data_IF_891662101362
#
_entry.id   IF_891662101362
#
_cell.length_a   1.000
_cell.length_b   1.000
_cell.length_c   1.000
_cell.angle_alpha   90.00
_cell.angle_beta   90.00
_cell.angle_gamma   90.00
#
_symmetry.space_group_name_H-M   'P 1'
#
loop_
_entity.id
_entity.type
_entity.pdbx_description
1 polymer ?
#
# COMPACT_ATOMS: atom_id res chain seq x y z
N UNK A 1 18.58 10.33 3.24
CA UNK A 1 18.64 9.01 4.13
C UNK A 1 19.20 7.76 3.01
N UNK A 2 19.52 6.97 3.27
CA UNK A 2 19.99 5.74 2.28
C UNK A 2 18.89 5.02 1.67
N UNK A 3 17.66 5.20 2.29
CA UNK A 3 16.63 4.46 1.73
C UNK A 3 16.08 4.79 0.17
N UNK A 4 16.25 6.18 -0.20
CA UNK A 4 15.92 6.62 -1.21
C UNK A 4 17.05 6.17 -2.58
N UNK A 5 17.73 6.14 -1.91
CA UNK A 5 18.59 5.71 -3.32
C UNK A 5 19.34 4.51 -3.82
N UNK A 6 17.77 3.52 -3.40
CA UNK A 6 18.63 2.31 -3.29
C UNK A 6 17.21 1.84 -3.95
N UNK A 7 16.30 2.18 -3.72
CA UNK A 7 14.80 1.91 -4.48
C UNK A 7 14.64 1.90 -5.79
N UNK A 8 15.76 2.30 -7.06
CA UNK A 8 15.54 2.61 -7.99
C UNK A 8 15.03 1.74 -9.13
N UNK A 9 16.40 0.01 -8.81
CA UNK A 9 15.97 -0.82 -9.30
C UNK A 9 14.59 -1.39 -9.04
N UNK A 10 14.14 -1.39 -7.90
CA UNK A 10 12.69 -1.91 -7.61
C UNK A 10 11.69 -0.98 -8.00
N UNK A 11 12.09 0.02 -8.43
CA UNK A 11 10.81 0.99 -8.97
C UNK A 11 10.83 0.66 -10.41
N UNK A 12 12.14 0.51 -10.98
CA UNK A 12 12.22 -0.05 -12.61
C UNK A 12 11.34 -1.16 -12.82
N UNK A 13 11.25 -2.20 -12.00
CA UNK A 13 10.66 -3.31 -12.42
C UNK A 13 8.96 -2.93 -12.44
N UNK A 14 8.86 -1.86 -11.89
CA UNK A 14 6.82 -1.63 -11.98
C UNK A 14 7.28 -0.70 -13.10
N UNK A 15 7.79 -0.02 -13.89
CA UNK A 15 8.06 0.89 -15.43
C UNK A 15 5.96 0.65 -15.98
N UNK A 16 5.38 1.41 -16.51
CA UNK A 16 4.64 1.18 -16.96
C UNK A 16 3.30 0.50 -16.92
N UNK A 17 3.57 -0.48 -15.52
CA UNK A 17 2.87 -1.25 -15.09
C UNK A 17 1.09 -0.31 -14.20
N UNK A 18 1.07 0.65 -14.59
CA UNK A 18 0.25 1.28 -13.69
C UNK A 18 -0.56 2.02 -14.75
N UNK A 19 0.11 1.99 -16.09
CA UNK A 19 -0.63 3.13 -17.61
C UNK A 19 -2.07 2.64 -18.06
N UNK A 20 -2.60 1.72 -17.10
CA UNK A 20 -3.93 1.32 -17.74
C UNK A 20 -4.76 2.12 -16.32
N UNK A 21 -3.79 2.77 -15.49
CA UNK A 21 -4.42 3.69 -14.48
C UNK A 21 -5.78 2.99 -13.07
N UNK A 22 -6.05 3.66 -12.17
CA UNK A 22 -6.83 3.32 -10.85
C UNK A 22 -7.93 2.56 -11.34
N UNK A 23 -9.05 2.50 -12.42
CA UNK A 23 -10.05 2.39 -12.01
C UNK A 23 -10.04 0.94 -13.21
N UNK A 24 -8.59 0.80 -14.31
CA UNK A 24 -8.69 -0.27 -14.66
C UNK A 24 -7.94 -1.37 -13.73
N UNK A 25 -6.79 -0.95 -13.44
CA UNK A 25 -6.01 -1.74 -12.10
C UNK A 25 -7.40 -2.23 -10.87
N UNK A 26 -7.60 -0.77 -10.23
CA UNK A 26 -9.09 -2.01 -9.40
C UNK A 26 -10.12 -2.75 -9.73
N UNK A 27 -10.32 -3.19 -10.70
CA UNK A 27 -11.49 -4.10 -11.44
C UNK A 27 -10.40 -4.95 -11.82
N UNK A 28 -8.86 -5.45 -11.99
CA UNK A 28 -7.90 -6.31 -11.82
C UNK A 28 -7.95 -6.80 -10.94
N UNK A 29 -7.36 -5.91 -9.77
CA UNK A 29 -7.16 -6.62 -8.25
C UNK A 29 -8.33 -7.28 -7.76
N UNK A 30 -9.24 -6.75 -7.79
CA UNK A 30 -10.89 -6.92 -7.36
C UNK A 30 -11.45 -8.37 -8.43
N UNK A 31 -10.88 -8.54 -9.28
CA UNK A 31 -10.95 -10.07 -10.06
C UNK A 31 -10.18 -11.11 -9.96
N UNK A 32 -8.71 -10.49 -9.27
CA UNK A 32 -7.49 -11.53 -8.32
C UNK A 32 -8.06 -11.74 -6.92
N UNK A 33 -8.18 -10.96 -6.67
CA UNK A 33 -8.68 -11.18 -5.30
C UNK A 33 -9.56 -12.74 -4.77
N UNK A 34 -11.29 -12.37 -5.88
CA UNK A 34 -12.02 -13.13 -5.68
C UNK A 34 -11.60 -14.80 -6.31
N UNK A 35 -10.97 -14.66 -7.57
CA UNK A 35 -9.76 -16.01 -7.97
C UNK A 35 -8.78 -16.33 -7.42
N UNK A 36 -7.94 -15.48 -6.04
CA UNK A 36 -7.21 -16.03 -4.86
C UNK A 36 -8.46 -16.83 -3.69
N UNK A 37 -9.71 -16.23 -3.66
CA UNK A 37 -10.85 -16.65 -2.27
C UNK A 37 -10.40 -15.47 -1.35
N UNK A 38 -9.45 -14.58 -1.40
CA UNK A 38 -9.50 -13.33 -0.78
C UNK A 38 -10.88 -12.58 -0.20
N UNK A 39 -11.54 -12.76 -1.12
CA UNK A 39 -13.21 -11.88 -0.77
C UNK A 39 -14.02 -12.97 -2.13
N UNK A 40 -15.44 -13.55 -0.70
CA UNK A 40 -15.95 -14.36 -1.33
C UNK A 40 -16.82 -13.88 -2.87
N UNK A 41 -16.80 -14.77 -3.64
CA UNK A 41 -17.32 -14.85 -4.83
C UNK A 41 -18.36 -13.48 -5.19
N UNK A 42 -19.49 -13.78 -4.42
CA UNK A 42 -20.41 -12.88 -4.79
C UNK A 42 -20.54 -11.47 -4.01
N UNK A 43 -18.55 -11.06 -3.31
CA UNK A 43 -18.95 -9.73 -3.71
C UNK A 43 -19.02 -9.08 -4.43
N UNK A 44 -19.80 -7.64 -3.90
CA UNK A 44 -19.60 -6.61 -5.05
C UNK A 44 -18.70 -5.74 -5.20
N UNK A 45 -18.10 -4.99 -6.12
CA UNK A 45 -17.27 -3.87 -6.01
C UNK A 45 -17.73 -2.81 -5.70
N UNK A 46 -17.80 -1.92 -4.68
CA UNK A 46 -17.69 -0.47 -4.46
C UNK A 46 -17.68 0.43 -5.49
N UNK A 47 -19.02 1.31 -6.21
CA UNK A 47 -18.65 2.66 -6.92
C UNK A 47 -16.67 3.36 -6.10
N UNK A 48 -16.43 3.81 -7.48
CA UNK A 48 -15.59 4.98 -7.44
C UNK A 48 -15.67 5.83 -6.29
N UNK A 49 -15.06 6.29 -5.14
CA UNK A 49 -15.46 7.34 -4.95
C UNK A 49 -15.51 8.19 -5.31
N UNK A 50 -16.85 9.25 -5.42
CA UNK A 50 -17.29 10.88 -6.29
C UNK A 50 -16.06 11.73 -5.77
N UNK A 51 -15.09 12.01 -5.15
CA UNK A 51 -13.84 12.54 -5.35
C UNK A 51 -12.88 12.19 -5.59
N UNK A 52 -12.77 11.15 -6.31
CA UNK A 52 -11.50 10.69 -7.60
C UNK A 52 -12.33 10.64 -8.67
N UNK A 53 -11.68 11.44 -9.20
CA UNK A 53 -11.40 11.56 -10.57
C UNK A 53 -11.21 10.28 -11.65
N UNK A 54 -11.88 10.41 -12.60
CA UNK A 54 -12.00 9.08 -13.59
C UNK A 54 -10.65 9.18 -14.24
N UNK A 55 -10.12 8.02 -14.35
CA UNK A 55 -8.80 8.02 -15.00
C UNK A 55 -9.17 8.54 -16.57
N UNK A 56 -10.10 7.89 -17.62
CA UNK A 56 -9.94 8.82 -18.22
C UNK A 56 -10.40 9.99 -18.96
N UNK A 57 -10.59 10.71 -18.04
CA UNK A 57 -11.10 12.22 -17.76
C UNK A 57 -9.62 12.89 -17.57
N UNK A 58 -8.37 12.28 -17.06
CA UNK A 58 -7.27 12.82 -16.97
C UNK A 58 -6.72 13.24 -18.24
N UNK A 59 -5.59 13.95 -18.11
CA UNK A 59 -4.86 14.92 -19.29
C UNK A 59 -3.51 13.39 -19.58
N UNK A 60 -2.86 13.62 -20.33
CA UNK A 60 -1.54 12.51 -20.93
C UNK A 60 -0.75 12.68 -19.59
N UNK A 61 -0.46 13.93 -18.93
CA UNK A 61 0.38 14.96 -18.41
C UNK A 61 -0.40 13.96 -16.81
N UNK A 62 -1.00 14.34 -16.23
CA UNK A 62 -1.63 13.83 -14.97
C UNK A 62 -1.94 12.27 -14.95
N UNK A 63 -2.22 11.46 -16.00
CA UNK A 63 -1.97 10.19 -16.61
C UNK A 63 -0.71 9.56 -16.15
N UNK A 64 0.49 10.25 -16.81
CA UNK A 64 2.10 10.15 -16.64
C UNK A 64 2.33 10.07 -15.18
N UNK A 65 2.53 11.27 -14.68
CA UNK A 65 2.69 11.86 -13.47
C UNK A 65 2.11 10.67 -12.06
N UNK A 66 0.66 10.27 -12.40
CA UNK A 66 0.03 9.52 -11.25
C UNK A 66 0.60 8.09 -11.36
N UNK A 67 0.86 7.54 -12.86
CA UNK A 67 1.22 6.52 -12.77
C UNK A 67 2.37 5.67 -12.17
N UNK A 68 3.09 7.30 -12.48
CA UNK A 68 4.73 7.22 -12.01
C UNK A 68 4.90 7.08 -10.40
N UNK A 69 4.18 7.63 -9.61
CA UNK A 69 3.87 7.73 -8.22
C UNK A 69 3.46 6.13 -7.85
N UNK A 70 2.90 5.72 -8.47
CA UNK A 70 2.26 4.13 -8.25
C UNK A 70 3.23 2.96 -8.32
N UNK A 71 3.93 3.11 -9.41
CA UNK A 71 5.03 2.92 -9.62
C UNK A 71 6.26 2.85 -8.45
N UNK A 72 6.64 4.06 -8.74
CA UNK A 72 6.82 4.11 -6.58
C UNK A 72 6.70 4.07 -5.59
N UNK A 73 5.59 3.96 -5.10
CA UNK A 73 4.66 3.22 -4.40
C UNK A 73 5.17 1.70 -4.65
N UNK A 74 4.74 0.75 -5.27
CA UNK A 74 4.95 -0.45 -5.59
C UNK A 74 6.38 -1.06 -5.28
N UNK A 75 7.35 -0.44 -6.24
CA UNK A 75 8.71 -0.38 -5.38
C UNK A 75 9.44 -0.29 -4.34
N UNK A 76 8.72 0.90 -3.20
CA UNK A 76 8.95 1.13 -2.12
C UNK A 76 8.71 -0.60 -1.22
N UNK A 77 7.17 -1.08 -1.52
CA UNK A 77 6.88 -1.80 -0.72
C UNK A 77 7.43 -3.51 -1.55
N UNK A 78 7.95 -3.38 -2.29
CA UNK A 78 8.95 -4.99 -3.03
C UNK A 78 10.18 -5.11 -1.98
N UNK A 79 10.97 -3.32 -2.04
CA UNK A 79 12.06 -3.37 -1.27
C UNK A 79 11.89 -3.98 0.20
N UNK A 80 10.59 -3.21 0.95
CA UNK A 80 9.93 -3.53 2.29
C UNK A 80 10.38 -4.81 2.66
N UNK A 81 9.48 -5.41 1.62
CA UNK A 81 9.34 -7.34 1.69
C UNK A 81 10.74 -7.73 1.24
N UNK A 82 11.60 -7.55 0.95
CA UNK A 82 12.70 -7.78 0.77
C UNK A 82 13.56 -7.71 2.04
N UNK A 83 13.38 -6.49 2.40
CA UNK A 83 13.90 -6.48 3.94
C UNK A 83 13.60 -7.14 4.95
N UNK A 84 11.84 -7.30 5.20
CA UNK A 84 11.50 -8.36 5.88
C UNK A 84 12.29 -9.66 5.37
N UNK A 85 11.93 -9.84 4.28
CA UNK A 85 12.74 -11.28 3.97
C UNK A 85 14.42 -11.77 4.77
N UNK A 86 15.33 -10.74 4.80
CA UNK A 86 15.83 -10.73 5.40
C UNK A 86 16.33 -10.64 6.93
N UNK A 87 15.05 -10.62 7.61
CA UNK A 87 14.81 -10.88 9.04
C UNK A 87 14.61 -12.12 9.28
N UNK A 88 13.85 -12.71 8.06
CA UNK A 88 13.16 -14.67 8.37
C UNK A 88 14.33 -14.83 7.83
N UNK A 89 15.82 -14.62 7.22
CA UNK A 89 16.30 -15.41 7.19
C UNK A 89 17.51 -15.89 7.82
N UNK A 90 17.66 -14.50 8.82
CA UNK A 90 18.69 -14.21 9.75
C UNK A 90 17.86 -15.18 11.03
N UNK A 91 16.87 -15.32 11.16
CA UNK A 91 15.99 -16.41 11.88
C UNK A 91 16.00 -17.34 12.14
N UNK A 92 16.08 -17.83 10.58
CA UNK A 92 16.37 -19.34 10.20
C UNK A 92 18.02 -19.72 10.50
N UNK A 93 18.60 -18.57 9.82
CA UNK A 93 20.47 -18.73 10.11
C UNK A 93 21.14 -19.11 11.48
N UNK A 94 19.77 -18.38 12.75
CA UNK A 94 20.39 -18.34 14.39
C UNK A 94 19.34 -19.69 14.75
N UNK A 95 18.73 -20.40 13.67
CA UNK A 95 17.90 -21.32 14.11
C UNK A 95 16.40 -21.16 15.35
N UNK A 96 16.15 -19.73 15.18
CA UNK A 96 15.10 -19.61 15.83
C UNK A 96 14.05 -19.39 15.22
N UNK A 97 13.33 -19.31 13.75
CA UNK A 97 12.36 -18.80 12.74
C UNK A 97 11.19 -20.02 13.02
N UNK A 98 11.40 -21.38 13.60
CA UNK A 98 10.30 -22.40 13.68
C UNK A 98 9.68 -21.69 15.16
N UNK A 99 10.51 -21.53 15.84
CA UNK A 99 9.65 -20.82 17.15
C UNK A 99 9.32 -19.76 16.84
N UNK A 100 9.52 -18.83 16.67
CA UNK A 100 9.26 -17.24 16.31
C UNK A 100 8.19 -16.93 15.53
N UNK A 101 7.16 -16.62 16.27
CA UNK A 101 5.78 -16.08 15.98
C UNK A 101 6.37 -14.72 15.02
N UNK A 102 5.84 -14.45 13.45
CA UNK A 102 5.99 -12.91 12.90
C UNK A 102 4.39 -12.71 12.76
N UNK A 103 4.24 -11.51 12.80
CA UNK A 103 2.52 -10.58 12.43
C UNK A 103 3.53 -9.45 11.64
N UNK A 104 2.46 -9.58 10.35
CA UNK A 104 2.88 -8.39 9.53
C UNK A 104 1.32 -7.93 9.37
N UNK A 105 0.89 -7.12 9.32
CA UNK A 105 -0.60 -5.79 9.64
C UNK A 105 0.12 -4.61 8.78
N UNK A 106 -0.95 -3.78 8.28
CA UNK A 106 -1.29 -2.27 8.60
C UNK A 106 -1.66 -1.76 9.39
N UNK A 107 -1.86 -0.41 9.98
CA UNK A 107 -2.55 -0.06 10.78
C UNK A 107 -3.77 1.04 10.76
N UNK A 108 -3.93 1.19 9.19
CA UNK A 108 -4.67 2.00 8.40
C UNK A 108 -4.85 1.15 7.04
N UNK A 109 -5.92 1.77 6.11
CA UNK A 109 -6.07 1.36 4.74
C UNK A 109 -5.31 2.47 4.15
N UNK A 110 -5.17 2.29 2.82
CA UNK A 110 -4.15 3.17 1.97
C UNK A 110 -4.57 5.18 2.44
N UNK A 111 -3.24 5.59 2.52
CA UNK A 111 -3.32 6.93 2.65
C UNK A 111 -3.83 7.35 1.75
N UNK A 112 -4.50 8.61 1.53
CA UNK A 112 -5.14 9.39 0.67
C UNK A 112 -4.76 10.79 0.64
N UNK A 113 -3.58 10.86 1.67
CA UNK A 113 -2.37 12.16 2.64
C UNK A 113 -1.99 12.91 0.90
N UNK A 114 -1.74 12.55 0.11
CA UNK A 114 -1.18 12.90 -1.21
C UNK A 114 -2.39 13.18 -1.96
N UNK A 115 -3.72 13.99 -1.21
CA UNK A 115 -4.42 14.82 -2.13
C UNK A 115 -4.96 14.05 -3.39
N UNK A 116 -4.92 15.42 -4.30
CA UNK A 116 -5.58 14.80 -5.40
C UNK A 116 -4.68 14.71 -6.69
N UNK A 117 -3.32 15.33 -6.28
CA UNK A 117 -2.36 15.60 -7.35
C UNK A 117 -0.84 14.53 -7.10
N UNK A 118 -1.23 13.75 -5.59
CA UNK A 118 -0.16 13.34 -4.78
C UNK A 118 1.17 14.25 -4.56
N UNK A 119 2.09 14.36 -4.19
CA UNK A 119 2.98 15.10 -3.65
C UNK A 119 4.40 14.58 -3.51
N UNK A 120 5.16 15.44 -4.09
CA UNK A 120 6.60 15.19 -4.47
C UNK A 120 7.49 14.47 -3.31
N UNK A 121 6.81 15.63 -2.44
CA UNK A 121 7.46 15.35 -0.23
C UNK A 121 6.45 15.82 0.48
N UNK A 122 6.05 14.77 1.37
CA UNK A 122 5.09 14.61 2.11
C UNK A 122 5.47 14.93 3.21
N UNK A 123 7.09 15.24 3.09
CA UNK A 123 7.36 16.20 4.89
C UNK A 123 7.66 17.40 4.47
N UNK A 124 7.35 18.07 3.31
CA UNK A 124 7.40 19.48 3.68
C UNK A 124 5.13 19.77 4.36
N UNK A 125 4.69 18.90 3.40
CA UNK A 125 3.35 19.04 4.27
C UNK A 125 3.26 18.69 5.66
N UNK A 126 3.98 17.96 6.23
CA UNK A 126 3.87 17.39 7.38
C UNK A 126 4.54 18.75 8.35
N UNK A 127 5.89 19.31 8.33
CA UNK A 127 6.20 20.29 8.46
C UNK A 127 5.41 21.71 7.96
N UNK A 128 4.35 22.06 7.99
CA UNK A 128 3.55 22.90 7.17
C UNK A 128 4.03 24.28 6.23
N UNK A 129 5.46 23.58 5.29
CA UNK A 129 5.98 23.76 4.65
C UNK A 129 5.33 24.04 3.00
N UNK A 130 4.86 24.78 2.32
CA UNK A 130 4.35 24.88 1.07
C UNK A 130 4.88 24.18 -0.16
N UNK A 131 3.97 23.45 -0.52
CA UNK A 131 5.01 22.27 -1.76
C UNK A 131 3.47 22.70 -2.37
N UNK A 132 4.59 23.66 -4.09
CA UNK A 132 3.69 23.45 -5.21
C UNK A 132 3.55 22.64 -5.86
N UNK A 133 2.29 21.59 -5.51
CA UNK A 133 2.30 20.67 -5.59
C UNK A 133 1.21 20.19 -7.12
N UNK A 134 1.66 20.85 -7.99
CA UNK A 134 1.11 20.33 -9.54
C UNK A 134 1.87 19.78 -10.33
N UNK A 135 0.91 19.11 -11.61
CA UNK A 135 1.63 18.39 -12.16
C UNK A 135 2.71 18.51 -13.10
N UNK A 136 3.04 20.28 -13.64
CA UNK A 136 3.53 20.57 -14.18
C UNK A 136 5.28 20.26 -13.77
N UNK A 137 5.52 20.83 -12.49
CA UNK A 137 6.68 20.85 -11.51
C UNK A 137 7.25 19.23 -11.36
N UNK A 138 5.86 18.44 -11.34
CA UNK A 138 6.52 16.87 -11.18
C UNK A 138 7.23 16.50 -12.19
N UNK A 139 6.07 16.80 -13.47
CA UNK A 139 7.07 16.53 -14.67
C UNK A 139 8.39 16.35 -14.86
N UNK A 140 8.91 17.82 -14.59
CA UNK A 140 10.41 18.35 -14.96
C UNK A 140 11.30 16.94 -13.65
N UNK A 141 10.56 16.65 -12.57
CA UNK A 141 11.20 15.88 -11.27
C UNK A 141 10.86 14.20 -11.47
N UNK A 142 10.32 13.55 -12.72
CA UNK A 142 9.63 12.76 -12.61
C UNK A 142 10.48 11.42 -12.40
N UNK A 143 12.22 11.54 -12.79
CA UNK A 143 12.85 10.68 -12.76
C UNK A 143 13.05 10.41 -11.63
N UNK A 144 13.41 11.63 -10.54
CA UNK A 144 13.70 12.05 -9.23
C UNK A 144 12.72 11.65 -8.31
N UNK A 145 11.59 11.26 -8.60
CA UNK A 145 10.40 10.58 -7.97
C UNK A 145 10.83 9.33 -7.24
N UNK A 146 10.75 9.24 -5.22
CA UNK A 146 11.52 8.02 -4.79
C UNK A 146 12.95 7.48 -4.70
N UNK A 147 13.50 8.94 -5.77
CA UNK A 147 14.84 8.07 -6.01
C UNK A 147 16.19 9.09 -5.20
N UNK A 148 15.55 10.07 -4.76
CA UNK A 148 16.63 11.33 -4.41
C UNK A 148 16.04 11.75 -3.08
N UNK A 149 17.50 12.52 -2.30
CA UNK A 149 17.39 12.58 -1.00
C UNK A 149 15.62 13.94 -0.59
N UNK A 150 15.74 14.67 -1.79
CA UNK A 150 14.73 15.53 -1.93
C UNK A 150 13.36 15.01 -2.34
N UNK A 151 13.34 13.56 -2.50
CA UNK A 151 11.80 13.30 -2.46
C UNK A 151 11.41 11.75 -1.61
N UNK A 152 10.25 12.16 -1.16
CA UNK A 152 9.65 11.27 -0.39
C UNK A 152 8.44 11.37 -0.63
N UNK A 153 7.67 10.71 -1.71
CA UNK A 153 6.42 11.02 -2.29
C UNK A 153 5.33 10.58 -1.91
N UNK A 154 3.77 11.23 -2.47
CA UNK A 154 3.08 10.25 -1.55
C UNK A 154 1.63 10.26 -2.88
N UNK A 155 1.25 9.02 -3.47
CA UNK A 155 0.37 8.80 -4.84
C UNK A 155 -0.74 9.70 -4.35
N UNK A 156 -1.52 10.02 -5.35
CA UNK A 156 -2.87 10.66 -5.40
C UNK A 156 -3.98 9.78 -4.58
N UNK A 157 -4.91 10.32 -4.34
CA UNK A 157 -6.03 9.66 -3.82
C UNK A 157 -6.64 8.70 -4.41
N UNK A 158 -6.25 8.16 -6.28
CA UNK A 158 -6.80 7.63 -6.80
C UNK A 158 -6.63 6.27 -6.73
N UNK A 159 -5.31 6.66 -6.35
CA UNK A 159 -4.17 5.35 -5.59
C UNK A 159 -4.77 4.55 -4.59
N UNK A 160 -4.80 5.62 -3.71
CA UNK A 160 -6.04 4.75 -2.53
C UNK A 160 -7.17 4.33 -2.42
N UNK A 161 -7.96 5.06 -3.65
CA UNK A 161 -9.35 4.43 -3.80
C UNK A 161 -8.85 3.15 -4.47
N UNK A 162 -7.98 2.20 -5.18
CA UNK A 162 -7.42 1.82 -5.81
C UNK A 162 -7.07 0.49 -4.84
N UNK A 163 -6.29 1.13 -4.09
CA UNK A 163 -5.26 0.08 -2.71
C UNK A 163 -6.06 -0.83 -1.72
N UNK A 164 -7.47 -0.10 -1.43
CA UNK A 164 -9.03 -0.16 -0.46
C UNK A 164 -9.67 -1.24 -1.23
N UNK A 165 -9.19 -2.09 -2.14
CA UNK A 165 -10.10 -2.64 -3.16
C UNK A 165 -10.60 -3.79 -2.52
N UNK A 166 -11.93 -4.35 -1.96
CA UNK A 166 -12.80 -3.91 -3.12
C UNK A 166 -13.85 -2.49 -2.15
N UNK A 167 -13.19 -2.45 -0.79
CA UNK A 167 -13.88 -1.38 0.04
C UNK A 167 -13.79 0.01 -0.15
N UNK A 168 -14.94 0.85 0.51
CA UNK A 168 -15.38 2.24 0.42
C UNK A 168 -14.26 2.96 1.15
N UNK A 169 -13.64 4.10 0.26
CA UNK A 169 -12.72 4.87 1.15
C UNK A 169 -11.62 4.15 1.37
N UNK A 170 -10.66 5.20 2.57
CA UNK A 170 -9.18 4.69 2.88
C UNK A 170 -9.29 5.39 4.63
N UNK A 171 -8.10 5.33 4.37
CA UNK A 171 -7.47 6.21 5.57
C UNK A 171 -8.16 7.33 6.20
N UNK A 172 -8.15 7.61 7.41
CA UNK A 172 -9.24 8.70 8.19
C UNK A 172 -10.50 8.37 8.09
N UNK A 173 -11.01 7.14 7.21
CA UNK A 173 -12.22 7.02 7.45
C UNK A 173 -13.16 6.07 8.00
N UNK A 174 -13.91 5.96 9.02
CA UNK A 174 -14.55 4.61 9.53
C UNK A 174 -14.78 3.54 8.91
N UNK A 175 -14.70 3.40 7.61
CA UNK A 175 -15.41 2.86 6.51
C UNK A 175 -14.51 1.64 6.80
N UNK A 176 -15.22 0.46 5.66
CA UNK A 176 -13.89 -0.71 6.10
C UNK A 176 -12.93 -0.52 5.19
N UNK A 177 -12.37 0.28 4.08
CA UNK A 177 -11.57 0.78 3.46
C UNK A 177 -10.46 1.79 4.68
N UNK A 178 -10.98 2.36 5.59
CA UNK A 178 -10.03 2.61 6.52
C UNK A 178 -9.85 1.68 7.97
N UNK A 179 -10.57 0.98 8.13
CA UNK A 179 -10.45 0.27 9.17
C UNK A 179 -10.13 -1.11 9.17
N UNK A 180 -10.25 -1.68 7.87
CA UNK A 180 -9.51 -3.06 7.67
C UNK A 180 -8.55 -3.34 6.76
N UNK A 181 -7.89 -3.88 6.99
CA UNK A 181 -6.25 -4.53 7.28
C UNK A 181 -5.90 -5.31 6.63
N UNK A 182 -4.91 -5.97 6.03
CA UNK A 182 -4.25 -7.28 5.89
C UNK A 182 -3.66 -7.60 7.19
N UNK A 183 -3.61 -8.70 7.76
CA UNK A 183 -2.90 -9.34 9.00
C UNK A 183 -2.28 -10.80 8.07
N UNK A 184 -1.44 -10.84 8.25
CA UNK A 184 -0.65 -12.15 8.21
C UNK A 184 -0.06 -12.25 8.87
N UNK A 185 0.16 -14.12 9.70
CA UNK A 185 0.88 -14.20 10.97
C UNK A 185 1.90 -15.75 10.54
N UNK A 186 2.57 -15.98 11.21
CA UNK A 186 3.28 -16.89 10.53
C UNK A 186 4.31 -17.96 11.78
N UNK A 187 3.72 -18.83 12.15
CA UNK A 187 4.18 -19.56 13.34
C UNK A 187 4.38 -21.18 12.75
N UNK A 188 5.74 -21.64 12.47
CA UNK A 188 5.73 -22.83 11.72
C UNK A 188 5.62 -23.98 12.76
N UNK A 189 6.59 -24.00 14.23
CA UNK A 189 5.77 -24.76 15.43
C UNK A 189 4.39 -25.06 15.76
N UNK A 190 4.18 -23.79 15.63
CA UNK A 190 2.62 -23.75 16.51
C UNK A 190 0.80 -23.81 15.33
N UNK A 191 1.39 -23.17 14.41
CA UNK A 191 0.24 -23.24 12.63
C UNK A 191 0.80 -24.04 11.67
N UNK A 192 -0.39 -25.43 11.46
CA UNK A 192 0.11 -26.19 10.81
C UNK A 192 -0.46 -25.80 9.49
N UNK A 193 -1.26 -24.73 9.16
CA UNK A 193 -1.95 -24.16 8.03
C UNK A 193 -1.34 -23.43 7.42
N UNK A 194 -0.64 -23.36 5.83
CA UNK A 194 -0.25 -22.77 5.10
C UNK A 194 -1.33 -22.37 3.76
N UNK A 195 -0.98 -20.86 3.86
CA UNK A 195 -1.59 -20.21 2.85
C UNK A 195 -3.42 -20.29 3.04
N UNK A 196 -3.58 -20.45 4.22
CA UNK A 196 -5.10 -20.22 4.73
C UNK A 196 -5.59 -19.08 4.93
N UNK A 197 -7.02 -18.38 4.02
CA UNK A 197 -7.09 -16.91 3.90
C UNK A 197 -8.17 -17.53 5.28
N UNK A 198 -8.51 -16.55 5.87
CA UNK A 198 -9.41 -16.36 7.26
C UNK A 198 -10.21 -14.82 7.10
N UNK A 199 -11.38 -15.29 7.73
CA UNK A 199 -12.05 -13.99 7.81
C UNK A 199 -11.46 -13.01 8.98
N UNK A 200 -11.34 -12.01 8.93
CA UNK A 200 -10.51 -10.85 10.06
C UNK A 200 -11.30 -11.03 11.12
N UNK A 201 -10.25 -11.67 12.13
CA UNK A 201 -10.43 -10.83 13.79
C UNK A 201 -9.46 -9.57 13.95
N UNK A 202 -10.59 -8.66 14.48
CA UNK A 202 -10.14 -7.67 14.81
C UNK A 202 -8.79 -7.25 16.15
N UNK A 203 -8.90 -6.56 15.34
CA UNK A 203 -6.99 -5.90 16.58
C UNK A 203 -7.79 -5.81 17.82
N UNK A 204 -8.69 -5.32 18.17
CA UNK A 204 -9.25 -5.37 19.68
C UNK A 204 -9.74 -6.87 20.32
N UNK A 205 -9.77 -7.89 19.46
CA UNK A 205 -9.92 -9.46 20.02
C UNK A 205 -8.55 -9.81 20.64
N UNK A 206 -7.27 -9.22 19.61
CA UNK A 206 -5.98 -9.50 19.79
C UNK A 206 -5.80 -8.66 21.40
N UNK A 207 -5.84 -7.69 21.47
CA UNK A 207 -5.39 -6.73 22.81
C UNK A 207 -6.09 -7.04 23.48
N UNK A 208 -7.30 -7.53 23.44
CA UNK A 208 -8.52 -8.10 24.54
C UNK A 208 -7.97 -9.38 25.37
N UNK A 209 -7.22 -10.12 24.44
CA UNK A 209 -6.79 -11.43 24.91
C UNK A 209 -5.09 -11.01 25.85
N UNK A 210 -4.33 -9.70 25.68
CA UNK A 210 -3.28 -9.56 26.31
C UNK A 210 -3.80 -8.90 28.02
N UNK A 211 -4.53 -8.23 27.91
CA UNK A 211 -5.38 -7.58 29.07
C UNK A 211 -6.11 -8.82 30.06
N UNK A 212 -6.50 -9.65 29.44
CA UNK A 212 -7.12 -11.28 30.28
C UNK A 212 -6.34 -11.46 31.20
N UNK A 213 -4.68 -11.70 31.01
CA UNK A 213 -3.75 -12.37 31.73
C UNK A 213 -3.10 -11.45 32.88
N UNK A 214 -3.05 -10.09 32.86
CA UNK A 214 -2.57 -9.32 33.68
C UNK A 214 -3.77 -8.88 34.74
N UNK A 215 -5.01 -9.23 34.80
CA UNK A 215 -5.52 -9.48 35.82
C UNK A 215 -6.07 -10.61 36.89
#
# INVERSE_FOLDING_TARGET
SEMCIRDREYIDHYKGAFDAGWDEIREQWFANQKRLGIVPENTVLNPRNEFVKPWNELTDDEKKVYARYMEVYAGFLEHADAQIGKVVDYLKEIGEFENTVIVLLSDNGASAEGGKNGRVNQEKSLNLLEETNNVELTLKHLEELGSSAYSNPHYPVGWANAGNTPFQWYKSWVHSGGVKDPLIVSYPKGIHAKGEIRNPVSYTHLRAHETREDL
#
